data_IF_613754165369
#
_entry.id   IF_613754165369
#
_cell.length_a   1.000
_cell.length_b   1.000
_cell.length_c   1.000
_cell.angle_alpha   90.00
_cell.angle_beta   90.00
_cell.angle_gamma   90.00
#
_symmetry.space_group_name_H-M   'P 1'
#
loop_
_entity.id
_entity.type
_entity.pdbx_description
1 polymer ?
#
# COMPACT_ATOMS: atom_id res chain seq x y z
N UNK A 1 1.72 -8.90 4.90
CA UNK A 1 3.32 -9.22 4.70
C UNK A 1 4.50 -8.80 4.48
N UNK A 2 5.87 -9.53 4.81
CA UNK A 2 6.48 -8.64 5.38
C UNK A 2 7.15 -9.18 6.52
N UNK A 3 8.20 -10.42 6.10
CA UNK A 3 8.61 -11.61 6.91
C UNK A 3 10.27 -11.61 6.56
N UNK A 4 10.74 -12.38 7.65
CA UNK A 4 11.98 -13.05 7.73
C UNK A 4 11.65 -14.60 7.05
N UNK A 5 13.07 -14.33 6.21
CA UNK A 5 13.15 -15.22 5.25
C UNK A 5 14.50 -16.14 5.41
N UNK A 6 14.63 -17.06 6.42
CA UNK A 6 15.77 -17.42 6.76
C UNK A 6 16.76 -16.29 8.01
N UNK A 7 18.20 -15.78 7.24
CA UNK A 7 18.31 -14.30 7.80
C UNK A 7 17.93 -13.05 7.00
N UNK A 8 17.29 -12.99 5.81
CA UNK A 8 17.04 -11.67 5.38
C UNK A 8 15.64 -11.10 5.91
N UNK A 9 15.48 -9.76 6.38
CA UNK A 9 14.10 -9.06 6.46
C UNK A 9 13.76 -8.37 5.13
N UNK A 10 12.31 -8.76 4.83
CA UNK A 10 12.17 -7.67 3.73
C UNK A 10 10.86 -7.11 4.01
N UNK A 11 10.67 -5.73 3.53
CA UNK A 11 9.88 -4.80 4.10
C UNK A 11 8.83 -5.30 4.11
N UNK A 12 7.77 -5.08 5.01
CA UNK A 12 6.52 -5.09 5.38
C UNK A 12 5.80 -4.48 4.58
N UNK A 13 4.40 -4.44 3.67
CA UNK A 13 3.64 -3.97 2.94
C UNK A 13 2.11 -3.59 3.65
N UNK A 14 1.75 -2.08 3.33
CA UNK A 14 0.78 -1.63 3.72
C UNK A 14 0.96 -1.39 5.44
N UNK A 15 2.26 -0.36 5.80
CA UNK A 15 2.20 0.07 6.52
C UNK A 15 0.93 1.31 6.64
N UNK A 16 0.26 1.67 8.16
CA UNK A 16 -0.26 2.56 8.23
C UNK A 16 0.34 4.02 8.82
N UNK A 17 2.07 4.15 8.15
CA UNK A 17 2.49 5.21 8.26
C UNK A 17 2.76 5.95 6.66
N UNK A 18 2.63 4.77 5.62
CA UNK A 18 2.49 5.94 4.36
C UNK A 18 1.50 6.34 4.11
N UNK A 19 0.49 6.08 4.19
CA UNK A 19 -1.08 6.61 3.44
C UNK A 19 -2.04 7.03 4.57
N UNK A 20 -2.56 8.07 4.62
CA UNK A 20 -2.56 9.17 5.62
C UNK A 20 -4.81 8.78 4.97
N UNK A 21 -5.60 8.43 5.97
CA UNK A 21 -6.88 9.09 5.77
C UNK A 21 -7.06 9.80 6.65
N UNK A 22 -7.93 11.12 6.38
CA UNK A 22 -8.98 11.89 7.68
C UNK A 22 -9.59 12.92 6.70
N UNK A 23 -9.93 13.77 7.43
CA UNK A 23 -11.01 14.48 6.99
C UNK A 23 -10.87 15.80 7.94
N UNK A 24 -11.17 17.36 7.43
CA UNK A 24 -10.78 18.22 7.62
C UNK A 24 -11.53 19.01 8.35
N UNK A 25 -12.13 20.13 9.00
CA UNK A 25 -12.65 20.77 10.10
C UNK A 25 -13.99 20.98 9.04
N UNK A 26 -14.28 20.96 7.57
CA UNK A 26 -15.38 21.05 7.05
C UNK A 26 -15.96 19.47 6.67
N UNK A 27 -14.85 18.60 6.77
CA UNK A 27 -15.64 17.02 6.39
C UNK A 27 -15.00 16.79 4.84
N UNK A 28 -14.23 18.01 4.64
CA UNK A 28 -13.27 17.27 3.04
C UNK A 28 -12.64 16.02 3.30
N UNK A 29 -12.44 15.07 2.32
CA UNK A 29 -11.26 13.89 2.40
C UNK A 29 -10.34 14.59 2.20
N UNK A 30 -8.91 14.13 3.43
CA UNK A 30 -7.81 14.08 2.90
C UNK A 30 -7.01 13.11 2.55
N UNK A 31 -6.22 12.70 1.79
CA UNK A 31 -5.82 11.46 1.29
C UNK A 31 -4.29 11.57 1.20
N UNK A 32 -3.13 11.75 1.84
CA UNK A 32 -1.61 11.73 2.01
C UNK A 32 -0.85 11.05 1.88
N UNK A 33 -0.18 10.63 0.85
CA UNK A 33 1.12 9.41 0.60
C UNK A 33 2.30 10.32 1.27
N UNK A 34 3.37 9.49 1.51
CA UNK A 34 4.43 9.63 2.32
C UNK A 34 5.42 9.39 1.08
N UNK A 35 6.02 10.98 0.87
CA UNK A 35 6.60 11.23 -0.39
C UNK A 35 8.02 10.87 0.22
N UNK A 36 8.66 11.08 1.26
CA UNK A 36 9.91 10.74 1.65
C UNK A 36 10.11 10.22 2.84
N UNK A 37 11.24 9.08 3.09
CA UNK A 37 11.43 8.13 4.38
C UNK A 37 12.57 9.36 5.34
N UNK A 38 12.74 10.26 4.87
CA UNK A 38 13.80 11.25 5.55
C UNK A 38 13.34 12.78 5.84
N UNK A 39 12.39 13.34 5.12
CA UNK A 39 12.29 14.34 5.04
C UNK A 39 10.54 13.93 5.90
N UNK A 40 9.72 14.53 6.49
CA UNK A 40 8.61 13.78 6.92
C UNK A 40 7.25 14.69 6.08
N UNK A 41 7.69 14.78 4.66
CA UNK A 41 6.77 15.21 3.36
C UNK A 41 5.59 14.29 3.11
N UNK A 42 4.83 14.76 3.22
CA UNK A 42 3.17 14.26 3.08
C UNK A 42 2.70 14.83 1.38
N UNK A 43 2.42 14.03 0.18
CA UNK A 43 2.42 14.33 -0.69
C UNK A 43 0.58 14.23 -0.77
N UNK A 44 -0.13 15.10 -1.04
CA UNK A 44 -1.63 14.90 -1.15
C UNK A 44 -2.00 14.40 -2.31
N UNK A 45 -2.89 13.46 -2.47
CA UNK A 45 -3.71 12.96 -3.20
C UNK A 45 -5.31 13.08 -3.45
N UNK A 46 -5.60 13.80 -2.35
CA UNK A 46 -6.82 14.11 -2.51
C UNK A 46 -7.91 14.24 -3.06
N UNK A 47 -7.09 15.03 -4.42
CA UNK A 47 -8.12 15.00 -5.65
C UNK A 47 -7.45 14.38 -7.11
N UNK A 48 -6.60 13.40 -7.09
CA UNK A 48 -5.86 12.84 -7.74
C UNK A 48 -7.11 11.47 -8.21
N UNK A 49 -7.06 11.43 -9.34
CA UNK A 49 -7.48 10.34 -9.66
C UNK A 49 -7.10 8.96 -10.38
N UNK A 50 -5.63 9.62 -10.52
CA UNK A 50 -4.52 7.99 -10.82
C UNK A 50 -3.53 8.61 -9.94
N UNK A 51 -2.39 8.04 -9.28
CA UNK A 51 -1.22 8.24 -8.69
C UNK A 51 -0.11 9.21 -9.44
N UNK A 52 -0.09 10.36 -9.01
CA UNK A 52 0.76 11.24 -9.63
C UNK A 52 2.03 11.02 -9.47
N UNK A 53 3.23 11.82 -10.28
CA UNK A 53 4.36 11.39 -10.43
C UNK A 53 5.46 11.81 -9.55
N UNK A 54 5.24 12.65 -8.76
CA UNK A 54 5.30 13.20 -7.50
C UNK A 54 5.39 11.99 -6.30
N UNK A 55 4.24 11.24 -6.33
CA UNK A 55 4.08 10.50 -5.45
C UNK A 55 4.43 8.64 -5.66
N UNK A 56 5.49 8.94 -7.11
CA UNK A 56 5.79 7.41 -7.58
C UNK A 56 7.24 7.29 -7.14
N UNK A 57 7.50 6.17 -6.15
CA UNK A 57 9.09 5.69 -5.57
C UNK A 57 10.09 6.10 -6.71
N UNK A 58 10.67 6.66 -6.75
CA UNK A 58 12.36 7.06 -7.65
C UNK A 58 13.40 6.93 -6.09
N UNK A 59 14.35 6.08 -6.93
CA UNK A 59 14.35 5.33 -7.83
C UNK A 59 13.21 4.21 -7.49
N UNK A 60 12.41 3.53 -8.37
CA UNK A 60 11.84 2.51 -8.01
C UNK A 60 12.36 1.66 -7.41
N UNK A 61 11.66 0.50 -6.16
CA UNK A 61 12.68 0.10 -4.97
C UNK A 61 11.56 -1.29 -5.69
N UNK A 62 12.75 -2.21 -5.33
CA UNK A 62 12.38 -4.22 -5.42
C UNK A 62 11.59 -4.59 -4.62
N UNK A 63 11.51 -4.23 -3.04
CA UNK A 63 11.50 -4.59 -2.04
C UNK A 63 10.28 -5.57 -2.15
N UNK A 64 8.98 -5.82 -2.85
CA UNK A 64 7.71 -5.92 -3.18
C UNK A 64 8.37 -7.50 -3.99
N UNK A 65 9.11 -7.40 -5.00
CA UNK A 65 9.52 -8.70 -6.11
C UNK A 65 10.48 -9.53 -5.31
N UNK A 66 11.52 -8.56 -4.53
CA UNK A 66 11.97 -9.39 -3.74
C UNK A 66 11.75 -10.42 -2.84
N UNK A 67 10.49 -10.20 -2.05
CA UNK A 67 9.83 -11.12 -0.97
C UNK A 67 9.07 -11.75 -1.66
N UNK A 68 8.76 -11.30 -3.10
CA UNK A 68 8.09 -12.45 -3.37
C UNK A 68 8.59 -13.69 -3.89
N UNK A 69 9.64 -13.27 -4.26
CA UNK A 69 10.82 -14.02 -5.45
C UNK A 69 11.35 -15.00 -3.98
N UNK A 70 11.85 -14.55 -3.06
CA UNK A 70 12.10 -15.41 -1.63
C UNK A 70 10.79 -16.22 -1.12
N UNK A 71 9.79 -15.80 -1.00
CA UNK A 71 8.62 -16.96 -0.50
C UNK A 71 8.45 -18.12 -2.06
N UNK A 72 8.77 -17.99 -2.75
CA UNK A 72 8.31 -19.10 -4.09
C UNK A 72 9.87 -19.73 -3.39
N UNK A 73 11.05 -19.56 -3.29
CA UNK A 73 12.13 -20.06 -3.41
C UNK A 73 12.02 -20.82 -2.14
N UNK A 74 11.45 -20.58 -1.10
CA UNK A 74 11.29 -21.34 0.62
C UNK A 74 10.06 -22.20 0.05
N UNK A 75 9.74 -21.86 -0.85
CA UNK A 75 8.28 -22.62 -0.93
C UNK A 75 7.06 -22.47 -0.27
N UNK A 76 6.61 -21.49 0.18
CA UNK A 76 5.74 -20.74 0.95
C UNK A 76 4.47 -20.18 -0.09
N UNK A 77 5.79 -19.38 -1.38
CA UNK A 77 4.17 -19.40 -2.52
C UNK A 77 4.31 -20.47 -3.14
N UNK A 78 3.33 -21.69 -3.62
CA UNK A 78 3.03 -22.01 -4.82
C UNK A 78 2.53 -21.99 -6.12
N UNK A 79 2.96 -22.40 -7.23
CA UNK A 79 2.60 -21.83 -8.59
C UNK A 79 2.28 -20.57 -9.02
N UNK A 80 2.55 -19.60 -7.96
CA UNK A 80 2.90 -18.36 -8.25
C UNK A 80 4.00 -17.88 -9.68
N UNK A 81 3.73 -17.53 -11.05
CA UNK A 81 4.60 -17.19 -11.86
C UNK A 81 4.54 -15.85 -12.06
N UNK A 82 5.45 -15.17 -12.64
CA UNK A 82 5.88 -13.80 -13.55
C UNK A 82 4.88 -13.56 -14.53
N UNK A 83 4.39 -12.77 -14.64
CA UNK A 83 3.46 -12.82 -16.05
C UNK A 83 3.70 -10.87 -16.18
N UNK A 84 4.26 -10.53 -17.75
CA UNK A 84 3.73 -9.09 -18.08
C UNK A 84 2.36 -9.21 -18.17
N UNK A 85 1.67 -9.80 -18.32
CA UNK A 85 0.07 -9.88 -18.42
C UNK A 85 -0.85 -9.66 -17.00
N UNK A 86 0.12 -10.09 -16.09
CA UNK A 86 -0.40 -9.79 -14.59
C UNK A 86 -1.45 -10.64 -14.49
N UNK A 87 -2.45 -10.37 -13.44
CA UNK A 87 -3.65 -11.54 -13.45
C UNK A 87 -4.68 -10.68 -13.94
N UNK A 88 -5.11 -10.56 -14.87
CA UNK A 88 -6.43 -10.26 -15.92
C UNK A 88 -7.83 -10.37 -15.35
N UNK A 89 -7.64 -11.21 -14.84
CA UNK A 89 -8.93 -12.33 -14.33
C UNK A 89 -9.14 -12.04 -12.59
N UNK A 90 -8.12 -11.37 -12.05
CA UNK A 90 -7.81 -11.54 -10.85
C UNK A 90 -9.35 -10.16 -10.57
N UNK A 91 -10.36 -10.68 -9.43
CA UNK A 91 -11.45 -10.32 -8.89
C UNK A 91 -10.89 -9.19 -8.04
N UNK A 92 -10.55 -7.91 -8.05
CA UNK A 92 -10.29 -6.84 -6.96
C UNK A 92 -11.72 -6.00 -6.66
N UNK A 93 -11.81 -6.05 -5.34
CA UNK A 93 -12.20 -5.32 -4.16
C UNK A 93 -11.98 -4.20 -3.79
N UNK A 94 -12.86 -3.31 -4.45
CA UNK A 94 -12.01 -1.62 -3.85
C UNK A 94 -13.35 -1.10 -2.76
N UNK A 95 -12.49 -0.20 -1.81
CA UNK A 95 -12.84 0.32 -0.95
C UNK A 95 -12.95 2.39 -1.66
N UNK A 96 -13.77 2.48 -1.90
CA UNK A 96 -13.85 3.41 -2.75
C UNK A 96 -14.42 4.67 -2.61
N UNK A 97 -15.06 4.20 -1.08
CA UNK A 97 -15.39 5.36 -0.08
C UNK A 97 -14.57 5.40 1.52
N UNK A 98 -14.15 6.67 1.24
CA UNK A 98 -13.79 6.57 3.24
C UNK A 98 -15.13 7.46 4.52
N UNK A 99 -15.40 6.55 5.09
CA UNK A 99 -16.11 6.51 5.95
C UNK A 99 -15.75 6.93 7.55
N UNK A 100 -16.18 8.41 8.17
CA UNK A 100 -15.85 8.43 9.31
C UNK A 100 -16.83 7.61 10.19
N UNK A 101 -16.17 6.72 11.54
CA UNK A 101 -16.40 5.78 11.84
C UNK A 101 -17.54 6.74 12.72
N UNK A 102 -18.83 6.38 13.55
CA UNK A 102 -19.22 6.69 14.85
C UNK A 102 -19.27 5.81 15.77
N UNK A 103 -18.25 6.43 17.29
CA UNK A 103 -18.72 5.30 18.48
C UNK A 103 -19.65 4.69 18.49
N UNK A 104 -20.91 5.30 18.91
CA UNK A 104 -21.96 4.86 18.97
C UNK A 104 -22.70 3.52 17.57
N UNK A 105 -21.92 3.13 16.57
CA UNK A 105 -22.10 1.85 16.00
C UNK A 105 -21.48 1.26 16.22
N UNK A 106 -20.24 0.84 16.78
CA UNK A 106 -19.00 0.02 17.32
C UNK A 106 -19.66 -1.20 18.21
N UNK A 107 -20.27 -0.90 18.72
CA UNK A 107 -21.20 -2.23 19.98
C UNK A 107 -22.62 -2.71 19.34
N UNK A 108 -21.91 -3.74 18.85
CA UNK A 108 -22.81 -5.12 18.33
C UNK A 108 -22.40 -5.98 18.58
#
# INVERSE_FOLDING_TARGET
MGKRIGKKGYPTYGTTGDLTLDFDQMGNENIFLKGSSILDEKIDVSSANHLPEEAKLTPPIKGTDDNIDALINDGQLKNVNRSENGSPNAKMDYNLEIKRGSYSEWEQ
#
